data_IF_954907402863
#
_entry.id   IF_954907402863
#
_cell.length_a   1.000
_cell.length_b   1.000
_cell.length_c   1.000
_cell.angle_alpha   90.00
_cell.angle_beta   90.00
_cell.angle_gamma   90.00
#
_symmetry.space_group_name_H-M   'P 1'
#
loop_
_entity.id
_entity.type
_entity.pdbx_description
1 polymer ?
#
# COMPACT_ATOMS: atom_id res chain seq x y z
N UNK A 1 -13.03 -26.50 -4.87
CA UNK A 1 -13.66 -25.04 -4.81
C UNK A 1 -13.97 -24.79 -3.46
N UNK A 2 -13.71 -23.98 -3.08
CA UNK A 2 -14.42 -23.64 -1.53
C UNK A 2 -15.76 -23.76 -1.04
N UNK A 3 -16.59 -24.46 -0.36
CA UNK A 3 -17.85 -24.41 -0.10
C UNK A 3 -18.70 -22.71 -0.09
N UNK A 4 -19.48 -22.66 -0.34
CA UNK A 4 -20.29 -21.47 -0.27
C UNK A 4 -20.34 -20.91 1.42
N UNK A 5 -20.84 -21.86 2.07
CA UNK A 5 -20.77 -21.94 3.77
C UNK A 5 -19.61 -21.51 3.92
N UNK A 6 -18.37 -21.68 3.39
CA UNK A 6 -17.35 -21.35 4.14
C UNK A 6 -16.98 -19.80 3.79
N UNK A 7 -17.43 -19.53 2.47
CA UNK A 7 -17.25 -18.19 2.12
C UNK A 7 -17.79 -16.95 2.87
N UNK A 8 -19.26 -17.67 3.45
CA UNK A 8 -20.06 -17.26 4.24
C UNK A 8 -19.96 -17.10 5.70
N UNK A 9 -19.00 -17.59 6.23
CA UNK A 9 -18.55 -17.90 7.08
C UNK A 9 -17.36 -16.92 7.48
N UNK A 10 -16.38 -16.62 6.93
CA UNK A 10 -15.29 -15.52 7.12
C UNK A 10 -15.49 -14.33 7.50
N UNK A 11 -17.11 -14.19 7.35
CA UNK A 11 -17.65 -12.76 7.78
C UNK A 11 -17.38 -11.40 7.20
N UNK A 12 -17.20 -10.26 7.24
CA UNK A 12 -16.97 -9.03 6.91
C UNK A 12 -16.16 -8.51 8.32
N UNK A 13 -16.25 -9.06 9.19
CA UNK A 13 -14.61 -9.16 10.21
C UNK A 13 -13.20 -9.45 9.91
N UNK A 14 -13.15 -10.85 9.72
CA UNK A 14 -12.27 -11.34 9.39
C UNK A 14 -11.78 -10.47 7.72
N UNK A 15 -12.61 -10.88 6.83
CA UNK A 15 -12.13 -10.06 5.30
C UNK A 15 -11.54 -8.75 5.87
N UNK A 16 -12.19 -7.98 6.45
CA UNK A 16 -11.66 -6.51 7.07
C UNK A 16 -10.21 -6.89 7.58
N UNK A 17 -10.34 -7.86 8.43
CA UNK A 17 -8.46 -8.26 9.05
C UNK A 17 -7.75 -8.30 8.39
N UNK A 18 -7.54 -9.23 7.34
CA UNK A 18 -6.91 -9.66 6.33
C UNK A 18 -6.44 -8.63 5.45
N UNK A 19 -7.48 -7.58 5.02
CA UNK A 19 -7.43 -6.44 4.56
C UNK A 19 -6.27 -5.59 4.92
N UNK A 20 -6.67 -5.43 6.13
CA UNK A 20 -5.73 -4.61 7.19
C UNK A 20 -4.75 -4.75 6.84
N UNK A 21 -3.94 -6.23 7.35
CA UNK A 21 -2.98 -6.84 7.32
C UNK A 21 -1.98 -6.46 5.96
N UNK A 22 -2.88 -6.68 4.92
CA UNK A 22 -2.37 -6.86 3.23
C UNK A 22 -2.02 -5.34 3.32
N UNK A 23 -2.77 -4.16 3.58
CA UNK A 23 -2.56 -3.02 3.72
C UNK A 23 -1.40 -2.66 4.59
N UNK A 24 -1.11 -2.83 5.77
CA UNK A 24 0.04 -3.07 6.39
C UNK A 24 1.19 -3.33 5.89
N UNK A 25 1.15 -4.46 5.37
CA UNK A 25 2.57 -5.17 4.24
C UNK A 25 2.73 -4.13 3.17
N UNK A 26 1.78 -3.89 2.18
CA UNK A 26 1.78 -2.80 1.04
C UNK A 26 2.73 -1.61 1.76
N UNK A 27 2.00 -0.74 2.56
CA UNK A 27 2.66 0.24 2.92
C UNK A 27 4.06 0.21 3.44
N UNK A 28 4.46 -0.73 4.45
CA UNK A 28 5.70 -0.87 4.33
C UNK A 28 6.76 -1.60 3.32
N UNK A 29 6.35 -2.18 2.33
CA UNK A 29 6.72 -2.18 1.31
C UNK A 29 7.05 -0.55 0.42
N UNK A 30 6.13 -0.38 0.44
CA UNK A 30 6.39 0.93 -0.33
C UNK A 30 7.47 2.07 0.39
N UNK A 31 7.75 1.78 2.17
CA UNK A 31 8.52 2.68 2.82
C UNK A 31 9.50 2.22 2.14
N UNK A 32 9.94 0.69 2.54
CA UNK A 32 10.99 0.21 2.12
C UNK A 32 11.64 1.04 0.50
N UNK A 33 10.88 0.54 -0.26
CA UNK A 33 10.95 1.28 -1.56
C UNK A 33 11.31 2.40 -1.92
N UNK A 34 10.60 3.28 -0.91
CA UNK A 34 10.69 4.78 -0.97
C UNK A 34 12.20 5.55 -0.34
N UNK A 35 12.36 4.67 0.94
CA UNK A 35 13.79 5.05 1.55
C UNK A 35 14.70 4.58 0.31
N UNK A 36 14.97 3.27 -0.19
CA UNK A 36 15.75 2.94 -1.19
C UNK A 36 15.90 4.09 -2.15
N UNK A 37 14.96 4.75 -2.51
CA UNK A 37 15.04 5.65 -4.16
C UNK A 37 15.27 6.82 -3.37
N UNK A 38 15.80 7.10 -2.14
CA UNK A 38 15.50 8.72 -1.96
C UNK A 38 17.29 8.31 -1.99
N UNK A 39 17.65 7.28 -1.06
CA UNK A 39 19.13 6.77 -0.50
C UNK A 39 19.84 7.27 -2.21
N UNK A 40 19.44 6.41 -3.01
CA UNK A 40 19.48 6.69 -4.64
C UNK A 40 19.79 7.94 -5.41
N UNK A 41 18.68 8.60 -4.88
CA UNK A 41 18.56 10.03 -5.20
C UNK A 41 19.77 10.98 -4.83
N UNK A 42 20.05 10.57 -3.51
CA UNK A 42 21.19 10.98 -2.45
C UNK A 42 22.46 10.83 -3.09
N UNK A 43 22.79 9.59 -3.60
CA UNK A 43 24.17 9.18 -4.15
C UNK A 43 24.21 9.23 -5.18
N UNK A 44 23.39 9.56 -6.10
CA UNK A 44 23.44 9.20 -7.71
C UNK A 44 25.01 10.03 -7.97
N UNK A 45 25.42 9.31 -9.17
CA UNK A 45 27.08 9.97 -9.25
C UNK A 45 26.42 10.61 -10.65
N UNK A 46 25.46 10.91 -10.86
CA UNK A 46 25.33 12.26 -12.12
C UNK A 46 23.74 12.63 -12.14
N UNK A 47 23.55 13.04 -12.36
CA UNK A 47 22.33 14.06 -12.88
C UNK A 47 20.78 12.82 -13.18
N UNK A 48 21.51 12.03 -14.21
CA UNK A 48 20.58 11.49 -14.96
C UNK A 48 19.93 10.42 -14.27
N UNK A 49 20.84 10.04 -13.40
CA UNK A 49 20.69 8.31 -12.00
C UNK A 49 19.96 9.40 -11.18
N UNK A 50 20.02 11.18 -10.29
CA UNK A 50 19.38 11.47 -9.58
C UNK A 50 17.97 11.55 -10.42
N UNK A 51 17.50 12.00 -11.80
CA UNK A 51 16.45 12.64 -12.03
C UNK A 51 15.92 11.02 -12.27
N UNK A 52 16.00 10.03 -12.67
CA UNK A 52 15.62 8.81 -12.41
C UNK A 52 14.89 8.39 -11.06
N UNK A 53 15.75 8.24 -10.09
CA UNK A 53 15.56 8.35 -8.68
C UNK A 53 14.91 8.87 -8.23
N UNK A 54 14.88 10.45 -8.20
CA UNK A 54 13.33 11.32 -7.85
C UNK A 54 12.23 10.91 -8.36
N UNK A 55 12.48 10.18 -9.73
CA UNK A 55 10.85 9.83 -10.42
C UNK A 55 10.79 8.68 -9.96
N UNK A 56 11.62 7.87 -9.28
CA UNK A 56 11.22 6.74 -8.24
C UNK A 56 10.59 6.90 -7.12
N UNK A 57 10.83 8.37 -6.21
CA UNK A 57 10.13 8.87 -5.05
C UNK A 57 8.78 9.17 -5.67
N UNK A 58 9.04 10.05 -6.28
CA UNK A 58 7.60 10.86 -6.71
C UNK A 58 6.72 9.48 -7.06
N UNK A 59 6.81 8.10 -7.85
CA UNK A 59 5.69 7.59 -7.84
C UNK A 59 5.61 6.02 -6.53
N UNK A 60 6.91 6.40 -5.75
CA UNK A 60 6.07 5.80 -4.69
C UNK A 60 5.24 6.36 -3.86
N UNK A 61 5.14 7.62 -3.73
CA UNK A 61 4.61 8.81 -2.79
C UNK A 61 3.10 8.90 -3.20
N UNK A 62 3.40 8.50 -4.71
CA UNK A 62 1.79 8.61 -5.54
C UNK A 62 0.79 7.03 -5.14
N UNK A 63 1.80 5.93 -5.15
CA UNK A 63 1.60 4.54 -4.84
C UNK A 63 0.87 4.86 -3.32
N UNK A 64 1.94 5.30 -2.19
CA UNK A 64 1.24 5.62 -1.03
C UNK A 64 -0.45 6.37 -0.75
N UNK A 65 -0.14 7.35 -1.58
CA UNK A 65 -1.39 8.26 -1.49
C UNK A 65 -2.45 6.96 -2.14
N UNK A 66 -2.34 6.23 -3.29
CA UNK A 66 -3.67 5.55 -3.66
C UNK A 66 -3.97 4.60 -2.75
N UNK A 67 -2.58 3.69 -1.94
CA UNK A 67 -3.11 2.78 -1.24
C UNK A 67 -3.92 3.13 0.20
N UNK A 68 -3.81 4.59 0.74
CA UNK A 68 -4.81 4.74 1.59
C UNK A 68 -6.03 5.18 1.24
N UNK A 69 -6.22 5.61 -0.41
CA UNK A 69 -7.37 5.99 -0.97
C UNK A 69 -8.44 4.79 -0.88
N UNK A 70 -7.51 3.71 -1.69
CA UNK A 70 -7.99 2.12 -1.55
C UNK A 70 -8.30 1.99 -0.01
N UNK A 71 -7.67 1.57 0.85
CA UNK A 71 -7.91 1.67 2.26
C UNK A 71 -9.08 2.24 2.65
N UNK A 72 -9.31 3.68 2.47
CA UNK A 72 -10.39 4.50 2.84
C UNK A 72 -12.16 3.73 2.07
N UNK A 73 -11.74 3.32 0.80
CA UNK A 73 -12.69 2.83 0.37
C UNK A 73 -13.78 1.39 0.78
N UNK A 74 -12.41 0.63 0.97
CA UNK A 74 -12.84 -0.67 1.33
C UNK A 74 -13.07 -1.14 2.49
N UNK A 75 -12.90 -0.14 3.89
CA UNK A 75 -13.10 -0.15 5.16
C UNK A 75 -14.48 0.26 4.90
N UNK A 76 -15.63 -0.60 5.68
CA UNK A 76 -16.68 0.19 5.85
C UNK A 76 -17.01 1.11 7.10
N UNK A 77 -17.37 2.53 6.41
CA UNK A 77 -18.01 3.01 7.80
C UNK A 77 -19.19 2.51 8.65
N UNK A 78 -18.86 2.16 9.87
CA UNK A 78 -19.64 1.61 10.61
C UNK A 78 -21.22 2.40 10.43
N UNK A 79 -22.07 2.12 9.91
CA UNK A 79 -23.24 3.02 9.66
C UNK A 79 -23.92 3.53 11.75
N UNK A 80 -23.40 4.60 11.22
CA UNK A 80 -23.91 5.35 13.06
C UNK A 80 -25.38 5.06 13.23
N UNK A 81 -25.08 5.07 14.21
CA UNK A 81 -26.98 3.84 14.74
C UNK A 81 -27.46 5.23 15.09
#
# INVERSE_FOLDING_TARGET
AMSVDELLARGPMQESAELRLLFHRLNNQLGIILAHAELLEAKAPDDAHRARAAQVVASALEAMGTANEIRRYATPTPEAS
#
